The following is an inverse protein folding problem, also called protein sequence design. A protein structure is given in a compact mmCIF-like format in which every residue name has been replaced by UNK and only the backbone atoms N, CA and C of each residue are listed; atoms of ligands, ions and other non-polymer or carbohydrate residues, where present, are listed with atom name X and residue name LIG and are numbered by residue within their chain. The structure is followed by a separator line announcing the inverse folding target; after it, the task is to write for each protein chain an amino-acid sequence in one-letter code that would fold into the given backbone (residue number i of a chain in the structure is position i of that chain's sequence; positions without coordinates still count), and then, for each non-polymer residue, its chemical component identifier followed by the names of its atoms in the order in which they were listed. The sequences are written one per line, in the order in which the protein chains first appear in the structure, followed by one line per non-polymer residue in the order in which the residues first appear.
data_IF_022284093262
#
_entry.id   IF_022284093262
#
_cell.length_a   1.000
_cell.length_b   1.000
_cell.length_c   1.000
_cell.angle_alpha   90.00
_cell.angle_beta   90.00
_cell.angle_gamma   90.00
#
_symmetry.space_group_name_H-M   'P 1'
#
loop_
_entity.id
_entity.type
_entity.pdbx_description
1 polymer ?
#
# COMPACT_ATOMS: atom_id res chain seq x y z
N UNK A 1 9.47 7.71 -22.70
CA UNK A 1 8.65 7.86 -21.87
C UNK A 1 7.26 6.82 -21.43
N UNK A 2 7.08 6.22 -20.59
CA UNK A 2 6.16 4.80 -20.15
C UNK A 2 5.20 5.21 -19.00
N UNK A 3 4.59 4.83 -18.80
CA UNK A 3 3.52 4.54 -17.49
C UNK A 3 3.28 3.08 -16.59
N UNK A 4 3.20 2.50 -15.68
CA UNK A 4 2.24 1.64 -15.18
C UNK A 4 0.42 2.21 -14.73
N UNK A 5 -0.41 1.41 -14.92
CA UNK A 5 -1.57 1.53 -14.55
C UNK A 5 -1.67 0.92 -13.30
N UNK A 6 -2.04 0.68 -12.15
CA UNK A 6 -2.41 0.47 -10.71
C UNK A 6 -4.10 0.45 -11.04
N UNK A 7 -4.39 -0.75 -10.29
CA UNK A 7 -6.06 -0.63 -9.52
C UNK A 7 -5.67 -1.30 -8.07
N UNK A 8 -5.98 -0.08 -6.99
CA UNK A 8 -5.66 -0.89 -5.67
C UNK A 8 -6.99 -1.09 -5.58
N UNK A 9 -7.51 -1.79 -4.29
CA UNK A 9 -8.61 -1.87 -3.40
C UNK A 9 -8.15 -1.39 -1.93
N UNK A 10 -9.04 -0.69 -1.29
CA UNK A 10 -9.07 -0.73 -0.04
C UNK A 10 -10.42 -1.41 0.22
N UNK A 11 -10.73 -0.97 1.82
CA UNK A 11 -11.99 -1.85 2.32
C UNK A 11 -13.54 -1.77 1.67
N UNK A 12 -13.65 -0.52 1.09
CA UNK A 12 -14.80 -0.10 0.53
C UNK A 12 -14.63 0.50 -1.08
N UNK A 13 -13.71 0.40 -1.63
CA UNK A 13 -13.43 1.59 -3.00
C UNK A 13 -12.42 0.39 -3.65
N UNK A 14 -12.66 0.96 -5.06
CA UNK A 14 -11.64 0.32 -5.99
C UNK A 14 -11.07 1.26 -6.57
N UNK A 15 -9.98 2.10 -6.32
CA UNK A 15 -9.05 3.52 -6.81
C UNK A 15 -7.98 2.91 -7.87
N UNK A 16 -8.24 3.76 -8.98
CA UNK A 16 -6.98 3.62 -10.27
C UNK A 16 -5.97 4.61 -9.70
N UNK A 17 -3.88 4.44 -10.17
CA UNK A 17 -3.22 5.32 -10.24
C UNK A 17 -2.62 4.70 -11.09
N UNK A 18 -1.74 6.10 -11.67
CA UNK A 18 -0.65 5.80 -13.39
C UNK A 18 0.50 6.43 -12.16
N UNK A 19 1.38 5.52 -12.49
CA UNK A 19 2.91 5.74 -12.39
C UNK A 19 3.66 6.08 -13.26
N UNK A 20 3.69 7.43 -13.94
CA UNK A 20 4.54 8.13 -14.59
C UNK A 20 5.96 7.83 -14.73
N UNK A 21 6.58 7.78 -15.71
CA UNK A 21 7.77 7.28 -15.77
C UNK A 21 9.07 8.21 -16.74
N UNK A 22 9.91 8.70 -16.45
CA UNK A 22 10.83 9.82 -17.66
C UNK A 22 12.08 8.87 -17.41
N UNK A 23 12.67 7.99 -18.11
CA UNK A 23 13.96 7.95 -17.52
C UNK A 23 14.54 8.92 -17.92
N UNK A 24 15.25 9.81 -18.97
CA UNK A 24 15.57 10.76 -19.63
C UNK A 24 15.30 11.79 -18.78
N UNK A 25 14.73 12.14 -17.70
CA UNK A 25 14.53 13.02 -17.14
C UNK A 25 15.17 12.72 -15.76
N UNK A 26 15.26 11.71 -15.30
CA UNK A 26 15.67 10.70 -13.59
C UNK A 26 14.09 10.66 -12.90
N UNK A 27 13.13 11.57 -13.82
CA UNK A 27 12.05 11.24 -12.90
C UNK A 27 10.60 10.40 -13.07
N UNK A 28 9.71 10.54 -12.01
CA UNK A 28 8.87 9.55 -12.01
C UNK A 28 7.82 10.23 -11.28
N UNK A 29 6.42 10.28 -11.78
CA UNK A 29 4.91 10.74 -10.72
C UNK A 29 4.19 9.69 -10.43
N UNK A 30 3.86 9.69 -9.49
CA UNK A 30 2.64 8.76 -9.22
C UNK A 30 1.25 9.90 -8.79
N UNK A 31 0.21 9.40 -9.61
CA UNK A 31 -1.40 10.08 -10.34
C UNK A 31 -2.65 9.34 -9.52
N UNK A 32 -3.16 9.89 -8.71
CA UNK A 32 -4.27 9.06 -8.77
C UNK A 32 -5.14 9.42 -9.92
N UNK A 33 -5.96 8.62 -10.43
CA UNK A 33 -7.22 9.16 -11.45
C UNK A 33 -8.59 8.87 -10.86
N UNK A 34 -8.98 9.89 -10.70
CA UNK A 34 -10.35 9.99 -10.23
C UNK A 34 -11.50 9.70 -10.60
N UNK A 35 -12.67 9.82 -10.61
CA UNK A 35 -14.24 9.22 -10.83
C UNK A 35 -14.55 10.32 -12.23
N UNK A 36 -14.27 11.15 -11.94
CA UNK A 36 -14.57 12.30 -13.44
C UNK A 36 -13.13 12.51 -14.15
N UNK A 37 -12.62 11.35 -14.25
CA UNK A 37 -11.22 11.01 -15.22
C UNK A 37 -10.65 11.97 -15.18
N UNK A 38 -10.39 12.75 -14.25
CA UNK A 38 -8.96 13.44 -13.81
C UNK A 38 -8.43 13.22 -13.09
N UNK A 39 -6.70 13.58 -13.69
CA UNK A 39 -5.26 13.07 -12.98
C UNK A 39 -5.07 13.86 -12.25
N UNK A 40 -4.58 13.63 -10.35
CA UNK A 40 -3.74 14.91 -10.10
C UNK A 40 -2.39 14.07 -9.18
N UNK A 41 -1.40 14.40 -9.63
CA UNK A 41 0.42 14.07 -9.06
C UNK A 41 0.06 13.90 -7.77
N UNK A 42 0.12 12.94 -7.00
CA UNK A 42 0.29 12.53 -5.30
C UNK A 42 1.62 12.98 -4.88
N UNK A 43 2.05 12.06 -5.76
CA UNK A 43 3.97 12.53 -5.40
C UNK A 43 4.99 12.55 -6.82
N UNK A 44 5.37 12.90 -6.52
CA UNK A 44 6.98 13.33 -7.30
C UNK A 44 7.92 12.09 -7.19
N UNK A 45 9.28 11.81 -7.96
CA UNK A 45 10.29 10.98 -7.30
C UNK A 45 11.42 11.60 -7.96
N UNK A 46 12.33 12.06 -7.62
CA UNK A 46 13.38 12.75 -8.45
C UNK A 46 14.61 11.35 -8.08
N UNK A 47 14.75 10.53 -9.13
CA UNK A 47 15.34 8.82 -9.01
C UNK A 47 16.77 8.93 -9.66
N UNK A 48 17.55 9.26 -8.87
CA UNK A 48 19.34 8.80 -8.98
C UNK A 48 19.79 7.70 -9.57
N UNK A 49 18.58 6.85 -8.91
CA UNK A 49 18.35 5.28 -9.24
C UNK A 49 17.17 4.70 -9.40
N UNK A 50 16.74 4.11 -10.34
CA UNK A 50 14.99 3.57 -10.52
C UNK A 50 14.81 2.89 -9.78
N UNK A 51 15.55 1.40 -9.25
CA UNK A 51 15.49 0.83 -8.59
C UNK A 51 14.67 1.51 -7.27
N UNK A 52 15.79 2.12 -6.44
CA UNK A 52 15.37 2.98 -5.18
C UNK A 52 13.91 3.78 -5.51
N UNK A 53 13.92 4.47 -6.69
CA UNK A 53 12.10 4.95 -6.76
C UNK A 53 11.25 4.10 -6.54
N UNK A 54 11.53 2.91 -7.78
CA UNK A 54 10.10 1.65 -7.60
C UNK A 54 10.08 1.63 -6.14
N UNK A 55 11.06 0.98 -5.65
CA UNK A 55 11.44 0.95 -4.25
C UNK A 55 10.09 1.73 -3.49
N UNK A 56 10.49 2.83 -3.40
CA UNK A 56 9.71 4.08 -2.64
C UNK A 56 8.25 4.08 -2.85
N UNK A 57 7.90 4.11 -4.19
CA UNK A 57 7.03 4.28 -5.13
C UNK A 57 6.12 2.76 -4.71
N UNK A 58 6.16 1.63 -5.14
CA UNK A 58 5.99 0.47 -3.99
C UNK A 58 5.14 0.96 -2.54
N UNK A 59 6.37 1.24 -1.56
CA UNK A 59 5.64 0.80 -0.82
C UNK A 59 4.45 2.16 -0.24
N UNK A 60 4.59 3.60 -0.98
CA UNK A 60 3.66 4.19 -0.87
C UNK A 60 2.62 3.55 -1.34
N UNK A 61 2.19 2.93 -2.76
CA UNK A 61 1.28 2.22 -3.23
C UNK A 61 0.91 0.96 -2.05
N UNK A 62 1.62 0.50 -1.81
CA UNK A 62 1.31 -0.51 -0.68
C UNK A 62 0.30 0.43 0.63
N UNK A 63 0.72 1.21 0.80
CA UNK A 63 -0.03 1.99 1.75
C UNK A 63 -1.37 2.01 1.72
N UNK A 64 -1.58 2.69 0.63
CA UNK A 64 -3.11 3.06 -0.09
C UNK A 64 -4.21 1.58 -0.43
N UNK A 65 -3.53 0.28 -0.46
CA UNK A 65 -4.49 -0.83 -0.60
C UNK A 65 -3.83 -1.93 -1.11
N UNK A 66 -4.11 -2.99 -1.32
CA UNK A 66 -3.87 -4.15 -1.95
C UNK A 66 -3.86 -3.85 -3.72
N UNK A 67 -2.67 -4.29 -3.94
CA UNK A 67 -2.87 -4.03 -5.72
C UNK A 67 -3.56 -5.13 -6.09
N UNK A 68 -4.50 -5.35 -6.87
CA UNK A 68 -5.25 -6.12 -8.09
C UNK A 68 -4.72 -6.75 -9.30
N UNK A 69 -4.32 -5.14 -10.31
CA UNK A 69 -4.08 -5.21 -11.15
C UNK A 69 -2.88 -4.03 -11.58
N UNK A 70 -2.04 -4.55 -12.64
CA UNK A 70 -0.80 -3.92 -13.02
C UNK A 70 -0.71 -3.83 -14.26
N UNK A 71 -1.15 -2.51 -15.22
CA UNK A 71 -0.31 -2.69 -16.48
C UNK A 71 0.48 -1.60 -16.84
N UNK A 72 1.45 -2.46 -17.58
CA UNK A 72 2.45 -1.75 -18.17
C UNK A 72 2.75 -1.04 -19.90
N UNK A 73 2.37 0.60 -19.87
CA UNK A 73 2.55 1.01 -21.50
C UNK A 73 3.79 1.85 -21.60
N UNK A 74 4.25 1.16 -22.72
CA UNK A 74 5.42 1.92 -23.33
C UNK A 74 6.61 1.62 -22.36
N UNK A 75 6.81 0.59 -21.27
CA UNK A 75 7.92 0.55 -20.84
C UNK A 75 8.63 -0.57 -21.13
N UNK A 76 9.58 -0.52 -21.38
CA UNK A 76 10.95 -1.73 -21.31
C UNK A 76 10.66 -2.72 -20.42
N UNK A 77 10.77 -4.11 -20.93
CA UNK A 77 10.19 -4.95 -20.41
C UNK A 77 10.88 -5.41 -19.03
N UNK A 78 12.67 -5.26 -19.19
CA UNK A 78 13.32 -5.33 -17.90
C UNK A 78 12.97 -4.67 -16.78
N UNK A 79 12.26 -3.03 -17.15
CA UNK A 79 11.74 -2.24 -15.63
C UNK A 79 10.79 -2.62 -15.23
N UNK A 80 9.61 -3.09 -16.40
CA UNK A 80 8.64 -3.78 -15.59
C UNK A 80 8.62 -5.25 -14.84
N UNK A 81 9.52 -5.93 -15.21
CA UNK A 81 9.89 -7.19 -14.18
C UNK A 81 10.20 -6.35 -12.86
N UNK A 82 11.67 -5.60 -13.24
CA UNK A 82 12.24 -5.03 -11.99
C UNK A 82 10.98 -4.03 -10.80
N UNK A 83 10.13 -2.91 -11.11
CA UNK A 83 8.79 -2.94 -10.46
C UNK A 83 7.94 -3.86 -9.90
N UNK A 84 7.30 -4.37 -10.72
CA UNK A 84 6.78 -5.71 -10.37
C UNK A 84 7.80 -6.57 -9.25
N UNK A 85 8.79 -6.43 -9.37
CA UNK A 85 9.54 -7.40 -7.95
C UNK A 85 9.52 -6.82 -6.70
N UNK A 86 10.13 -5.36 -7.18
CA UNK A 86 9.81 -4.36 -6.01
C UNK A 86 8.41 -4.13 -5.20
N UNK A 87 7.19 -4.04 -6.09
CA UNK A 87 5.99 -3.91 -5.73
C UNK A 87 5.48 -5.25 -4.86
N UNK A 88 5.76 -6.46 -5.50
CA UNK A 88 5.65 -8.04 -4.33
C UNK A 88 6.36 -8.04 -3.04
N UNK A 89 7.61 -7.17 -2.80
CA UNK A 89 8.51 -7.47 -1.59
C UNK A 89 8.44 -6.29 -0.79
N UNK A 90 7.71 -4.95 -1.35
CA UNK A 90 7.04 -4.04 -0.64
C UNK A 90 5.78 -4.60 0.43
N UNK A 91 6.22 -4.62 1.29
CA UNK A 91 5.10 -5.09 2.61
C UNK A 91 4.91 -3.54 2.94
N UNK A 92 3.07 -3.69 3.36
CA UNK A 92 2.70 -2.36 3.62
C UNK A 92 2.94 -1.77 5.23
N UNK A 93 3.30 -0.90 5.37
CA UNK A 93 4.25 -0.19 6.51
C UNK A 93 2.93 -0.97 7.77
N UNK A 94 3.94 -1.65 8.76
CA UNK A 94 3.55 -2.53 10.00
C UNK A 94 2.39 -1.11 10.54
N UNK A 95 1.50 -1.08 10.99
CA UNK A 95 0.69 0.00 11.81
C UNK A 95 1.70 -0.30 13.17
N UNK A 96 2.42 1.25 13.54
CA UNK A 96 2.89 0.98 14.83
C UNK A 96 2.06 1.04 15.70
N UNK A 97 1.73 0.11 16.30
CA UNK A 97 0.65 0.14 17.52
C UNK A 97 2.47 0.43 18.49
N UNK A 98 2.08 1.38 19.44
CA UNK A 98 2.76 2.02 20.49
C UNK A 98 2.96 0.63 21.15
N UNK A 99 4.18 -0.28 21.18
CA UNK A 99 4.71 -1.58 21.97
C UNK A 99 4.14 -0.80 23.00
N UNK A 100 3.13 -1.41 24.05
CA UNK A 100 3.24 -1.74 25.41
C UNK A 100 3.97 -2.02 25.72
N UNK A 101 5.45 -2.15 26.01
CA UNK A 101 6.09 -2.48 26.54
C UNK A 101 6.41 -1.89 27.90
N UNK A 102 5.53 -2.63 29.10
CA UNK A 102 5.34 -2.29 30.08
C UNK A 102 4.13 -3.04 30.82
N UNK A 103 3.77 -4.18 30.43
CA UNK A 103 2.63 -5.02 31.55
C UNK A 103 3.16 -6.29 31.11
N UNK A 104 4.30 -6.66 31.31
CA UNK A 104 4.62 -8.64 31.40
C UNK A 104 5.20 -8.53 32.32
N UNK A 105 4.88 -7.79 33.58
CA UNK A 105 5.12 -8.38 35.29
C UNK A 105 4.09 -8.41 36.02
N UNK A 106 2.90 -8.67 35.64
CA UNK A 106 1.15 -9.85 36.25
C UNK A 106 1.04 -10.65 35.40
N UNK A 107 0.43 -11.47 35.38
CA UNK A 107 -0.36 -12.27 35.26
C UNK A 107 0.53 -13.51 34.39
N UNK A 108 1.38 -14.22 35.30
CA UNK A 108 0.91 -15.70 35.46
C UNK A 108 -0.57 -16.00 35.34
N UNK A 109 -0.57 -16.90 34.46
CA UNK A 109 -1.90 -17.66 34.76
C UNK A 109 -3.46 -17.30 34.24
N UNK A 110 -3.45 -16.89 32.67
CA UNK A 110 -4.83 -16.96 32.67
C UNK A 110 -4.65 -16.94 30.68
N UNK A 111 -5.71 -17.98 30.40
CA UNK A 111 -5.58 -18.53 29.25
C UNK A 111 -6.66 -17.91 28.36
N UNK A 112 -6.19 -17.68 27.24
CA UNK A 112 -6.34 -16.50 26.23
C UNK A 112 -7.65 -16.49 25.41
N UNK A 113 -8.64 -17.51 26.30
CA UNK A 113 -9.93 -17.53 26.06
C UNK A 113 -11.41 -16.75 26.61
N UNK A 114 -10.39 -16.36 27.79
CA UNK A 114 -11.15 -15.31 28.97
C UNK A 114 -11.00 -14.36 28.25
N UNK A 115 -10.27 -13.78 27.49
CA UNK A 115 -10.28 -12.36 27.09
C UNK A 115 -11.32 -12.16 25.63
N UNK A 116 -11.54 -12.94 24.98
CA UNK A 116 -12.93 -13.00 23.71
C UNK A 116 -13.58 -12.87 24.67
N UNK A 117 -14.32 -13.06 26.07
CA UNK A 117 -15.68 -13.25 26.54
C UNK A 117 -15.85 -11.56 27.00
N UNK A 118 -14.82 -11.28 26.66
CA UNK A 118 -15.45 -9.49 27.82
C UNK A 118 -15.44 -8.56 26.38
N UNK A 119 -14.73 -8.38 25.41
CA UNK A 119 -14.85 -8.15 24.13
C UNK A 119 -16.33 -7.99 23.16
N UNK A 120 -17.49 -8.53 23.75
CA UNK A 120 -18.41 -8.57 23.14
C UNK A 120 -19.25 -7.95 24.00
N UNK A 121 -19.48 -6.63 23.96
CA UNK A 121 -20.84 -6.26 25.15
C UNK A 121 -22.19 -5.98 23.93
N UNK A 122 -22.99 -7.41 24.32
CA UNK A 122 -24.65 -7.52 24.02
C UNK A 122 -25.09 -6.56 23.23
N UNK A 123 -25.58 -7.92 22.33
CA UNK A 123 -26.49 -7.87 21.78
C UNK A 123 -27.52 -8.65 22.12
N UNK A 124 -28.97 -7.91 22.81
CA UNK A 124 -29.72 -8.11 23.29
C UNK A 124 -30.47 -6.62 23.78
N UNK A 125 -32.00 -6.38 23.30
CA UNK A 125 -33.31 -7.41 23.23
C UNK A 125 -33.89 -7.53 21.93
N UNK A 126 -35.11 -7.75 22.15
CA UNK A 126 -36.74 -8.35 22.77
C UNK A 126 -37.17 -9.01 22.41
N UNK A 127 -37.93 -10.28 23.04
CA UNK A 127 -39.07 -10.51 23.44
C UNK A 127 -40.11 -10.71 22.05
#
# INVERSE_FOLDING_TARGET
MGYFTLTLSSEEQTQKYTLFYAHYLKEAWLAEVRYDGTTKIIKEYKCKDFRRCFQNAARLIKSFGTVKAVAAHDIDETLHQAFLSELNKATPPTPTFPSIVGINRLFQGRNLWSWLADTLPNMHPAH
#
